data_IF_175871304324
#
_entry.id   IF_175871304324
#
_cell.length_a   1.000
_cell.length_b   1.000
_cell.length_c   1.000
_cell.angle_alpha   90.00
_cell.angle_beta   90.00
_cell.angle_gamma   90.00
#
_symmetry.space_group_name_H-M   'P 1'
#
loop_
_entity.id
_entity.type
_entity.pdbx_description
1 polymer ?
#
# COMPACT_ATOMS: atom_id res chain seq x y z
N UNK A 1 5.16 -6.19 10.77
CA UNK A 1 4.36 -5.40 11.73
C UNK A 1 5.36 -3.98 11.25
N UNK A 2 4.25 -2.85 11.49
CA UNK A 2 4.66 -1.24 10.68
C UNK A 2 4.26 -0.78 12.46
N UNK A 3 5.24 -0.06 12.75
CA UNK A 3 4.49 0.89 14.03
C UNK A 3 5.48 2.44 14.00
N UNK A 4 4.21 3.22 14.08
CA UNK A 4 4.55 4.77 13.92
C UNK A 4 4.25 5.13 15.64
N UNK A 5 5.40 5.97 16.28
CA UNK A 5 5.20 6.51 16.94
C UNK A 5 5.30 7.96 17.48
N UNK A 6 4.36 8.28 18.26
CA UNK A 6 3.89 9.88 18.62
C UNK A 6 4.66 10.52 16.88
N UNK A 7 4.77 10.57 16.04
CA UNK A 7 4.73 11.16 14.43
C UNK A 7 4.24 12.75 14.58
N UNK A 8 5.08 13.71 14.64
CA UNK A 8 5.41 14.70 14.33
C UNK A 8 5.82 15.03 12.98
N UNK A 9 5.07 15.49 11.87
CA UNK A 9 5.48 16.26 10.39
C UNK A 9 4.83 16.84 9.63
N UNK A 10 5.48 17.83 8.87
CA UNK A 10 4.58 18.81 8.43
C UNK A 10 5.50 18.80 7.02
N UNK A 11 4.98 19.51 5.77
CA UNK A 11 6.17 20.31 4.22
C UNK A 11 6.70 21.34 5.22
N UNK A 12 6.61 22.06 5.86
CA UNK A 12 7.11 23.35 6.32
C UNK A 12 6.63 24.10 7.54
N UNK A 13 7.18 24.96 8.23
CA UNK A 13 7.73 25.29 9.53
C UNK A 13 5.94 26.27 9.84
N UNK A 14 4.91 25.83 9.14
CA UNK A 14 3.54 26.48 9.67
C UNK A 14 2.60 25.64 9.86
N UNK A 15 2.48 24.44 9.47
CA UNK A 15 1.41 23.72 9.41
C UNK A 15 1.60 22.00 9.28
N UNK A 16 1.42 21.48 10.39
CA UNK A 16 1.84 19.98 10.89
C UNK A 16 0.61 19.26 10.01
N UNK A 17 1.19 18.36 9.49
CA UNK A 17 -0.08 16.93 8.84
C UNK A 17 -0.06 16.23 10.06
N UNK A 18 1.07 15.76 11.12
CA UNK A 18 0.33 15.05 11.70
C UNK A 18 1.24 15.78 13.12
N UNK A 19 0.48 15.49 14.15
CA UNK A 19 1.20 16.12 15.69
C UNK A 19 0.86 14.89 16.84
N UNK A 20 1.79 14.14 16.61
CA UNK A 20 1.36 13.15 17.80
C UNK A 20 1.07 12.02 17.26
N UNK A 21 0.76 11.76 16.16
CA UNK A 21 0.42 10.33 15.86
C UNK A 21 1.24 9.18 15.38
N UNK A 22 -0.02 8.09 16.43
CA UNK A 22 0.56 6.99 16.46
C UNK A 22 -0.34 5.62 15.79
N UNK A 23 0.38 4.52 15.20
CA UNK A 23 -0.28 3.79 14.41
C UNK A 23 0.37 2.67 14.27
N UNK A 24 -0.07 1.29 14.59
CA UNK A 24 0.11 0.01 14.81
C UNK A 24 -0.40 -0.68 13.35
N UNK A 25 0.38 -1.22 12.93
CA UNK A 25 -0.14 -2.41 11.66
C UNK A 25 0.63 -3.45 11.69
N UNK A 26 -0.53 -4.32 12.08
CA UNK A 26 0.17 -5.62 12.45
C UNK A 26 0.02 -6.55 10.88
N UNK A 27 1.06 -7.39 11.21
CA UNK A 27 0.83 -8.55 10.37
C UNK A 27 -0.09 -9.58 9.84
N UNK A 28 -0.79 -10.22 8.63
CA UNK A 28 -1.51 -11.04 8.56
C UNK A 28 -2.69 -10.15 8.43
N UNK A 29 -2.84 -8.89 7.64
CA UNK A 29 -3.70 -8.19 7.71
C UNK A 29 -3.78 -7.30 6.12
N UNK A 30 -4.48 -6.85 5.40
CA UNK A 30 -4.39 -6.01 4.50
C UNK A 30 -5.47 -4.51 5.23
N UNK A 31 -4.75 -3.88 5.18
CA UNK A 31 -4.90 -2.41 5.84
C UNK A 31 -5.24 -1.58 4.80
N UNK A 32 -6.21 -0.66 4.79
CA UNK A 32 -6.87 0.43 4.42
C UNK A 32 -6.68 1.62 4.81
N UNK A 33 -6.11 2.82 4.19
CA UNK A 33 -5.85 3.97 4.39
C UNK A 33 -7.34 4.96 3.77
N UNK A 34 -8.37 5.13 3.97
CA UNK A 34 -9.04 6.23 3.36
C UNK A 34 -9.07 7.29 4.13
N UNK A 35 -9.22 8.39 3.00
CA UNK A 35 -9.69 9.41 3.42
C UNK A 35 -9.40 10.47 1.76
N UNK A 36 -9.83 11.58 1.71
CA UNK A 36 -9.90 11.96 0.53
C UNK A 36 -8.71 12.62 0.46
N UNK A 37 -8.86 13.21 -0.86
CA UNK A 37 -6.78 13.82 -1.33
C UNK A 37 -6.73 15.11 -0.32
N UNK A 38 -5.34 15.17 -0.27
CA UNK A 38 -4.75 15.80 0.96
C UNK A 38 -4.82 15.37 2.21
N UNK A 39 -5.43 14.56 3.37
CA UNK A 39 -5.34 14.19 4.13
C UNK A 39 -4.28 13.66 4.78
N UNK A 40 -2.96 13.23 3.99
CA UNK A 40 -1.53 12.78 4.00
C UNK A 40 -1.73 11.14 4.04
N UNK A 41 -2.45 10.43 3.71
CA UNK A 41 -2.23 9.19 3.16
C UNK A 41 -1.03 8.71 2.51
N UNK A 42 -0.53 9.42 1.33
CA UNK A 42 0.63 9.33 0.65
C UNK A 42 2.06 9.66 1.23
N UNK A 43 1.72 10.99 2.25
CA UNK A 43 2.83 11.19 3.39
C UNK A 43 3.24 10.35 4.53
N UNK A 44 2.08 9.66 4.73
CA UNK A 44 2.06 8.29 5.80
C UNK A 44 2.89 7.56 5.21
N UNK A 45 2.24 7.35 4.05
CA UNK A 45 2.98 5.98 3.59
C UNK A 45 4.82 6.16 2.75
N UNK A 46 5.26 7.11 2.60
CA UNK A 46 6.29 7.55 2.83
C UNK A 46 6.95 7.94 4.09
N UNK A 47 6.59 8.21 4.90
CA UNK A 47 7.40 7.69 6.49
C UNK A 47 7.15 6.22 6.93
N UNK A 48 6.36 5.54 6.33
CA UNK A 48 6.36 4.12 7.12
C UNK A 48 7.32 3.44 6.32
N UNK A 49 7.93 4.18 4.33
CA UNK A 49 8.83 3.15 4.31
C UNK A 49 10.40 4.38 4.08
N UNK A 50 10.65 5.04 5.02
CA UNK A 50 11.96 5.35 5.21
C UNK A 50 11.84 6.64 4.17
N UNK A 51 11.31 6.77 3.07
CA UNK A 51 11.45 7.98 1.89
C UNK A 51 10.99 9.36 2.69
N UNK A 52 10.58 9.61 3.94
CA UNK A 52 10.05 10.77 4.96
C UNK A 52 10.33 10.74 5.77
N UNK A 53 10.82 11.62 6.78
CA UNK A 53 11.53 11.43 8.17
C UNK A 53 10.68 12.58 8.94
N UNK A 54 10.28 12.13 10.06
CA UNK A 54 9.15 13.05 11.47
C UNK A 54 10.29 13.91 11.92
N UNK A 55 9.34 15.44 11.93
CA UNK A 55 10.87 15.85 13.13
C UNK A 55 10.69 15.45 14.66
N UNK A 56 9.65 14.91 15.02
CA UNK A 56 9.84 13.94 16.19
C UNK A 56 8.59 12.51 16.01
N UNK A 57 9.44 11.82 16.80
CA UNK A 57 8.58 10.44 17.03
C UNK A 57 9.45 9.56 16.06
N UNK A 58 9.16 8.45 16.15
CA UNK A 58 9.85 6.82 15.70
C UNK A 58 8.98 6.22 14.10
N UNK A 59 9.82 5.79 13.52
CA UNK A 59 9.00 4.80 12.34
C UNK A 59 9.28 3.43 12.55
N UNK A 60 9.06 2.48 12.80
CA UNK A 60 10.01 1.18 13.03
C UNK A 60 9.29 -0.20 12.00
N UNK A 61 10.05 -1.00 11.29
CA UNK A 61 9.84 -2.36 10.38
C UNK A 61 9.76 -3.24 11.29
N UNK A 62 9.12 -3.91 11.98
CA UNK A 62 9.61 -5.05 13.03
C UNK A 62 10.72 -4.21 13.80
N UNK A 63 11.80 -5.23 13.97
CA UNK A 63 12.61 -4.01 15.05
C UNK A 63 13.45 -2.68 13.65
N UNK A 64 13.72 -3.20 13.53
CA UNK A 64 14.46 -2.01 12.23
C UNK A 64 13.84 -0.44 12.71
N UNK A 65 14.36 0.53 12.62
CA UNK A 65 14.19 1.64 12.60
C UNK A 65 14.71 2.59 11.24
N UNK A 66 13.71 3.08 10.43
CA UNK A 66 13.61 3.90 9.30
C UNK A 66 14.80 5.08 9.46
N UNK A 67 15.36 5.64 10.50
CA UNK A 67 15.75 6.54 10.65
C UNK A 67 17.19 6.41 10.60
N UNK A 68 17.51 5.07 10.74
CA UNK A 68 18.88 4.21 10.44
C UNK A 68 19.34 4.20 8.73
N UNK A 69 18.36 4.08 8.17
CA UNK A 69 18.35 3.78 6.32
C UNK A 69 19.42 2.51 6.14
N UNK A 70 19.15 1.75 7.07
CA UNK A 70 19.85 0.42 6.77
C UNK A 70 19.35 -0.37 5.54
N UNK A 71 20.51 -1.20 4.85
CA UNK A 71 19.53 -1.92 3.85
C UNK A 71 18.72 -2.86 3.93
N UNK A 72 19.10 -3.14 5.69
CA UNK A 72 18.10 -4.39 5.76
C UNK A 72 16.70 -3.80 6.11
N UNK A 73 16.60 -2.57 6.49
CA UNK A 73 14.98 -1.62 6.72
C UNK A 73 14.40 -2.03 5.21
N UNK A 74 15.39 -1.53 4.34
CA UNK A 74 14.54 -1.93 2.67
C UNK A 74 14.44 -2.55 2.00
N UNK A 75 14.95 -4.34 2.70
CA UNK A 75 14.58 -5.58 2.23
C UNK A 75 13.38 -6.12 2.50
N UNK A 76 12.63 -5.26 3.89
CA UNK A 76 11.46 -5.63 4.57
C UNK A 76 10.77 -4.98 3.98
N UNK A 77 10.33 -4.39 2.85
CA UNK A 77 9.05 -3.73 2.67
C UNK A 77 9.85 -3.03 0.74
N UNK A 78 8.47 -2.56 0.51
CA UNK A 78 7.97 -2.67 -1.07
C UNK A 78 7.49 -1.36 -0.53
N UNK A 79 7.24 -0.72 -1.37
CA UNK A 79 6.73 1.31 -1.40
C UNK A 79 6.33 1.29 -2.85
N UNK A 80 5.23 1.23 -3.27
CA UNK A 80 4.54 1.33 -4.52
C UNK A 80 3.77 2.94 -4.63
N UNK A 81 4.62 3.76 -5.44
CA UNK A 81 4.20 5.02 -5.22
C UNK A 81 2.82 5.25 -6.10
N UNK A 82 1.98 6.14 -6.05
CA UNK A 82 0.97 6.49 -7.32
C UNK A 82 1.27 6.75 -8.76
N UNK A 83 2.69 7.46 -8.79
CA UNK A 83 3.20 8.09 -9.89
C UNK A 83 5.17 7.38 -9.68
N UNK A 84 5.45 7.12 -10.70
CA UNK A 84 6.66 6.99 -10.67
C UNK A 84 7.48 6.74 -12.22
N UNK A 85 8.82 6.96 -12.53
CA UNK A 85 9.37 7.07 -13.67
C UNK A 85 10.15 5.08 -13.86
N UNK A 86 9.60 4.79 -14.95
CA UNK A 86 10.37 3.62 -15.39
C UNK A 86 11.84 3.59 -16.66
N UNK A 87 12.54 3.26 -16.02
CA UNK A 87 13.74 3.44 -16.70
C UNK A 87 13.61 2.41 -18.86
N UNK A 88 14.18 3.09 -19.66
CA UNK A 88 14.03 2.64 -20.56
C UNK A 88 14.44 1.23 -21.29
N UNK A 89 14.47 0.10 -20.69
CA UNK A 89 14.62 -1.27 -20.60
C UNK A 89 13.64 -2.04 -21.00
N UNK A 90 13.74 -3.25 -21.26
CA UNK A 90 12.75 -4.41 -21.01
C UNK A 90 12.38 -4.98 -19.79
N UNK A 91 11.26 -5.70 -19.64
CA UNK A 91 10.59 -5.78 -18.55
C UNK A 91 11.62 -7.61 -17.75
N UNK A 92 12.02 -8.23 -18.45
CA UNK A 92 13.02 -8.80 -17.74
C UNK A 92 14.00 -8.33 -17.42
N UNK A 93 15.15 -7.38 -18.00
CA UNK A 93 15.88 -6.50 -17.69
C UNK A 93 15.62 -5.72 -16.31
N UNK A 94 14.50 -4.83 -16.34
CA UNK A 94 14.16 -4.53 -14.92
C UNK A 94 13.94 -5.75 -13.97
N UNK A 95 13.21 -6.57 -14.00
CA UNK A 95 13.59 -7.63 -12.80
C UNK A 95 15.05 -7.92 -12.50
N UNK A 96 15.72 -8.68 -13.39
CA UNK A 96 17.10 -8.93 -13.30
C UNK A 96 17.98 -7.81 -12.81
N UNK A 97 17.95 -6.73 -13.22
CA UNK A 97 18.69 -5.43 -12.17
C UNK A 97 17.93 -5.09 -10.57
N UNK A 98 17.05 -5.29 -10.56
CA UNK A 98 16.08 -5.25 -9.53
C UNK A 98 15.60 -5.73 -8.27
N UNK A 99 16.09 -7.32 -8.85
CA UNK A 99 15.56 -9.02 -8.27
C UNK A 99 17.13 -8.82 -6.95
N UNK A 100 18.43 -8.08 -7.13
CA UNK A 100 19.30 -8.62 -6.46
C UNK A 100 19.17 -7.66 -5.01
N UNK A 101 18.38 -6.79 -5.03
CA UNK A 101 17.73 -6.14 -4.28
C UNK A 101 16.82 -6.98 -2.69
N UNK A 102 16.24 -7.46 -3.09
CA UNK A 102 15.15 -8.41 -2.89
C UNK A 102 15.49 -9.97 -2.71
N UNK A 103 16.46 -10.38 -1.41
CA UNK A 103 16.60 -12.00 -1.19
C UNK A 103 15.63 -12.92 -1.45
N UNK A 104 14.20 -12.33 -1.31
CA UNK A 104 12.98 -13.67 -1.61
C UNK A 104 12.61 -12.91 -2.92
N UNK A 105 12.94 -12.20 -3.80
CA UNK A 105 12.18 -12.15 -4.88
C UNK A 105 12.03 -13.52 -6.36
N UNK A 106 10.85 -13.83 -6.31
CA UNK A 106 10.42 -14.71 -7.07
C UNK A 106 10.18 -14.49 -9.00
N UNK A 107 11.49 -14.59 -9.92
CA UNK A 107 11.52 -14.67 -11.00
C UNK A 107 10.18 -15.68 -12.01
N UNK A 108 9.85 -17.22 -11.06
CA UNK A 108 8.83 -17.32 -11.50
C UNK A 108 7.43 -16.28 -11.41
N UNK A 109 7.43 -16.20 -9.88
CA UNK A 109 5.90 -15.22 -9.86
C UNK A 109 6.24 -13.77 -10.54
N UNK A 110 7.17 -13.30 -10.50
CA UNK A 110 7.09 -12.21 -11.56
C UNK A 110 6.49 -12.43 -12.99
N UNK A 111 6.84 -13.89 -13.70
CA UNK A 111 6.86 -13.74 -14.97
C UNK A 111 5.08 -14.67 -15.14
N UNK A 112 4.55 -15.03 -13.61
CA UNK A 112 3.03 -15.28 -13.57
C UNK A 112 2.44 -14.22 -13.34
N UNK A 113 2.71 -13.50 -12.47
CA UNK A 113 1.76 -12.12 -12.61
C UNK A 113 1.72 -11.10 -13.72
N UNK A 114 3.02 -11.39 -14.83
CA UNK A 114 3.02 -10.35 -15.74
C UNK A 114 1.91 -10.88 -16.54
N UNK A 115 2.03 -12.30 -16.51
CA UNK A 115 0.97 -12.82 -17.43
C UNK A 115 -0.49 -12.87 -16.83
N UNK A 116 -0.91 -13.00 -15.78
CA UNK A 116 -2.29 -12.39 -15.18
C UNK A 116 -2.68 -11.23 -15.49
N UNK A 117 -1.70 -10.09 -15.33
CA UNK A 117 -1.83 -9.05 -16.06
C UNK A 117 -1.27 -8.71 -17.48
N UNK A 118 -1.89 -9.82 -18.18
CA UNK A 118 -1.47 -9.83 -19.72
C UNK A 118 -0.55 -9.07 -19.97
N UNK A 119 1.21 -8.96 -20.00
CA UNK A 119 1.74 -8.26 -20.18
C UNK A 119 3.33 -9.27 -20.48
N UNK A 120 4.02 -9.11 -21.81
CA UNK A 120 5.06 -10.33 -21.67
C UNK A 120 5.97 -9.73 -21.66
N UNK A 121 7.05 -10.25 -21.14
CA UNK A 121 8.11 -10.13 -20.46
C UNK A 121 9.53 -9.38 -21.69
N UNK A 122 8.82 -9.64 -23.19
CA UNK A 122 9.99 -9.00 -24.05
C UNK A 122 9.16 -7.25 -24.25
N UNK A 123 8.73 -6.38 -23.60
CA UNK A 123 7.86 -5.66 -23.88
C UNK A 123 9.12 -4.37 -23.17
N UNK A 124 8.90 -3.50 -23.62
CA UNK A 124 10.26 -2.07 -23.18
C UNK A 124 9.15 -1.44 -22.37
N UNK A 125 9.80 -0.80 -21.17
CA UNK A 125 8.86 -0.09 -20.24
C UNK A 125 8.27 1.24 -20.96
N UNK A 126 9.46 1.84 -21.70
CA UNK A 126 9.62 3.04 -22.08
C UNK A 126 8.61 3.38 -23.28
N UNK A 127 7.92 2.01 -23.59
CA UNK A 127 6.75 1.94 -24.91
C UNK A 127 5.13 1.70 -24.17
N UNK A 128 5.12 1.40 -22.90
CA UNK A 128 3.97 1.00 -22.12
C UNK A 128 3.33 2.45 -21.88
N UNK A 129 1.39 2.28 -22.17
CA UNK A 129 0.94 2.71 -20.98
C UNK A 129 1.07 3.48 -19.88
N UNK A 130 0.65 4.35 -19.19
CA UNK A 130 0.62 4.20 -17.57
C UNK A 130 -0.36 2.95 -16.86
N UNK A 131 -1.45 2.46 -17.42
CA UNK A 131 -1.90 1.41 -16.79
C UNK A 131 -0.95 0.25 -16.78
N UNK A 132 -0.45 0.11 -18.33
CA UNK A 132 0.53 -1.03 -18.58
C UNK A 132 1.84 -1.39 -17.36
N UNK A 133 2.42 0.34 -17.47
CA UNK A 133 3.77 0.48 -16.19
C UNK A 133 2.93 0.27 -14.72
N UNK A 134 2.12 0.64 -14.48
CA UNK A 134 1.36 0.36 -13.24
C UNK A 134 1.44 -1.22 -12.91
N UNK A 135 0.84 -2.02 -13.87
CA UNK A 135 0.62 -3.33 -14.04
C UNK A 135 2.11 -4.31 -13.80
N UNK A 136 3.15 -3.59 -14.77
CA UNK A 136 4.16 -3.71 -14.38
C UNK A 136 4.85 -3.78 -12.65
N UNK A 137 4.59 -2.93 -12.19
CA UNK A 137 5.10 -2.32 -10.68
C UNK A 137 4.48 -3.08 -10.11
N UNK A 138 3.25 -3.66 -10.09
CA UNK A 138 2.60 -4.03 -8.86
C UNK A 138 2.67 -5.56 -9.09
N UNK A 139 3.12 -6.50 -10.55
CA UNK A 139 3.71 -7.54 -10.29
C UNK A 139 4.67 -7.61 -9.54
N UNK A 140 5.94 -6.77 -10.09
CA UNK A 140 7.17 -6.61 -9.35
C UNK A 140 7.13 -6.96 -7.96
N UNK A 141 6.49 -5.59 -7.18
CA UNK A 141 6.52 -5.37 -6.23
C UNK A 141 5.91 -6.65 -5.60
N UNK A 142 5.11 -7.22 -5.96
CA UNK A 142 4.29 -8.90 -5.88
C UNK A 142 5.41 -10.11 -5.40
N UNK A 143 6.15 -9.85 -6.34
CA UNK A 143 7.32 -11.16 -6.91
C UNK A 143 8.06 -10.67 -6.15
N UNK A 144 8.63 -9.32 -4.89
CA UNK A 144 9.62 -9.44 -4.15
C UNK A 144 9.58 -9.76 -3.07
N UNK A 145 7.98 -10.69 -2.66
CA UNK A 145 7.97 -11.27 -1.18
C UNK A 145 8.19 -10.58 -0.21
N UNK A 146 8.01 -9.33 -0.05
CA UNK A 146 8.32 -8.71 1.55
C UNK A 146 7.77 -8.69 2.05
N UNK A 147 7.85 -8.86 3.33
CA UNK A 147 7.56 -8.69 4.29
C UNK A 147 6.37 -7.67 5.21
N UNK A 148 6.68 -6.41 4.30
CA UNK A 148 5.52 -5.18 3.70
C UNK A 148 5.20 -4.79 2.32
N UNK A 149 4.56 -4.74 1.96
CA UNK A 149 3.76 -4.06 1.16
C UNK A 149 2.81 -3.12 1.46
N UNK A 150 3.59 -1.66 0.64
CA UNK A 150 2.65 -0.56 0.74
C UNK A 150 2.12 -0.33 -0.83
N UNK A 151 1.56 0.39 -1.13
CA UNK A 151 0.69 0.44 -2.31
C UNK A 151 0.03 1.90 -2.05
N UNK A 152 -0.07 2.91 -3.08
CA UNK A 152 -0.40 4.62 -2.53
C UNK A 152 -1.04 4.25 -4.28
N UNK A 153 -2.70 4.42 -3.77
CA UNK A 153 -3.75 4.15 -5.05
C UNK A 153 -3.38 3.35 -5.94
N UNK A 154 -3.42 2.10 -5.57
CA UNK A 154 -2.63 0.97 -6.58
C UNK A 154 -3.87 0.84 -7.83
N UNK A 155 -4.80 1.29 -7.39
CA UNK A 155 -6.13 0.95 -8.17
C UNK A 155 -5.76 2.24 -9.47
N UNK A 156 -5.74 3.44 -9.01
CA UNK A 156 -5.76 4.40 -10.13
C UNK A 156 -5.43 4.10 -11.43
N UNK A 157 -5.94 4.70 -12.40
CA UNK A 157 -5.38 3.91 -14.07
C UNK A 157 -5.50 2.91 -14.50
N UNK A 158 -5.76 2.07 -13.69
CA UNK A 158 -6.39 0.10 -13.81
C UNK A 158 -7.46 0.19 -14.71
N UNK A 159 -8.09 -0.63 -15.79
CA UNK A 159 -9.48 -0.86 -15.89
C UNK A 159 -9.75 -1.98 -14.78
N UNK A 160 -11.02 -2.39 -15.18
CA UNK A 160 -11.43 -2.93 -14.29
C UNK A 160 -11.42 -4.71 -14.38
N UNK A 161 -10.67 -5.28 -15.83
CA UNK A 161 -10.24 -6.68 -15.70
C UNK A 161 -8.85 -6.58 -14.73
N UNK A 162 -8.04 -5.25 -14.78
CA UNK A 162 -7.07 -5.46 -14.17
C UNK A 162 -6.84 -5.13 -12.64
N UNK A 163 -8.19 -4.34 -12.32
CA UNK A 163 -8.68 -4.63 -11.01
C UNK A 163 -8.70 -5.29 -10.05
N UNK A 164 -9.35 -6.45 -10.83
CA UNK A 164 -9.69 -7.64 -10.28
C UNK A 164 -9.09 -8.71 -10.01
N UNK A 165 -7.57 -8.64 -11.04
CA UNK A 165 -6.45 -9.42 -11.55
C UNK A 165 -5.50 -8.79 -9.78
N UNK A 166 -5.67 -7.78 -9.66
CA UNK A 166 -4.60 -7.06 -8.39
C UNK A 166 -5.61 -8.02 -6.81
N UNK A 167 -6.71 -7.75 -6.96
CA UNK A 167 -7.27 -7.92 -6.22
C UNK A 167 -7.11 -9.35 -5.43
N UNK A 168 -7.33 -10.42 -6.69
CA UNK A 168 -7.15 -11.66 -6.83
C UNK A 168 -5.61 -11.78 -6.16
N UNK A 169 -4.87 -11.37 -6.66
CA UNK A 169 -3.34 -11.33 -6.38
C UNK A 169 -2.64 -10.58 -4.83
N UNK A 170 -3.52 -10.10 -4.41
CA UNK A 170 -3.68 -8.97 -3.36
C UNK A 170 -4.09 -9.85 -1.95
N UNK A 171 -5.09 -10.80 -2.07
CA UNK A 171 -5.76 -11.83 -1.72
C UNK A 171 -5.15 -13.12 -1.35
N UNK A 172 -4.11 -13.12 -2.15
CA UNK A 172 -2.93 -14.40 -2.28
C UNK A 172 -1.84 -14.23 -1.62
N UNK A 173 -1.28 -12.70 -2.17
CA UNK A 173 -0.09 -12.26 -1.32
C UNK A 173 -0.36 -12.43 0.65
N UNK A 174 -1.22 -11.95 0.46
CA UNK A 174 -1.54 -11.92 2.04
C UNK A 174 -1.50 -13.22 2.76
N UNK A 175 -0.79 -13.32 4.13
CA UNK A 175 -0.53 -14.18 4.73
C UNK A 175 -0.44 -13.88 6.16
N UNK A 176 -0.18 -15.11 7.46
CA UNK A 176 0.09 -14.65 8.19
C UNK A 176 1.47 -13.72 8.94
N UNK A 177 2.47 -13.73 7.61
CA UNK A 177 3.83 -12.72 8.21
C UNK A 177 3.41 -11.56 7.65
N UNK A 178 2.76 -11.51 6.59
CA UNK A 178 2.88 -10.17 5.42
C UNK A 178 1.90 -8.21 6.20
N UNK A 179 2.54 -7.83 6.02
CA UNK A 179 1.82 -6.60 6.01
C UNK A 179 1.63 -5.73 4.86
N UNK A 180 0.23 -5.54 4.30
CA UNK A 180 -0.33 -4.86 3.13
C UNK A 180 -0.61 -3.51 3.73
N UNK A 181 -0.68 -2.66 3.15
CA UNK A 181 -1.12 -1.44 3.33
C UNK A 181 -1.61 -0.90 1.72
N UNK A 182 -2.91 -0.39 1.94
CA UNK A 182 -3.26 0.34 0.57
C UNK A 182 -4.11 2.01 0.73
N UNK A 183 -3.41 2.26 0.38
CA UNK A 183 -3.82 3.64 0.16
C UNK A 183 -5.06 3.78 -1.53
N UNK A 184 -6.53 4.61 0.00
CA UNK A 184 -7.23 4.52 -1.56
C UNK A 184 -8.31 5.49 -0.84
N UNK A 185 -8.81 6.50 -2.00
CA UNK A 185 -9.89 7.32 -1.65
C UNK A 185 -11.47 6.80 -1.81
N UNK A 186 -11.17 5.34 -2.84
CA UNK A 186 -12.63 4.75 -3.40
C UNK A 186 -12.73 3.22 -2.32
N UNK A 187 -13.56 3.16 -1.29
CA UNK A 187 -13.78 2.32 -0.45
C UNK A 187 -14.17 1.15 -1.04
N UNK A 188 -15.28 0.79 -2.02
CA UNK A 188 -15.17 -0.17 -3.47
C UNK A 188 -13.52 -0.82 -3.88
N UNK A 189 -12.34 -0.03 -3.88
CA UNK A 189 -11.31 -0.74 -4.49
C UNK A 189 -10.89 -1.68 -3.52
N UNK A 190 -11.13 -1.48 -2.07
CA UNK A 190 -10.52 -2.56 -0.91
C UNK A 190 -11.39 -3.63 -0.32
N UNK A 191 -12.58 -3.50 -1.11
CA UNK A 191 -13.49 -4.41 -0.60
C UNK A 191 -14.20 -5.36 -1.55
N UNK A 192 -13.63 -6.60 -1.56
CA UNK A 192 -14.58 -7.54 -2.57
C UNK A 192 -15.91 -7.39 -2.92
N UNK A 193 -16.45 -7.88 -3.87
CA UNK A 193 -17.64 -7.67 -4.13
C UNK A 193 -19.05 -9.09 -3.32
N UNK A 194 -18.74 -8.89 -2.30
CA UNK A 194 -19.16 -9.63 -0.96
C UNK A 194 -20.65 -9.11 -1.29
N UNK A 195 -21.03 -8.52 -2.27
CA UNK A 195 -22.54 -8.11 -1.76
C UNK A 195 -23.37 -9.46 -1.96
N UNK A 196 -23.25 -10.37 -2.35
CA UNK A 196 -24.69 -11.65 -2.68
C UNK A 196 -24.91 -12.04 -0.72
N UNK A 197 -24.24 -11.88 0.40
CA UNK A 197 -24.48 -11.85 1.68
C UNK A 197 -24.92 -11.18 2.41
N UNK A 198 -25.30 -9.94 2.19
CA UNK A 198 -26.21 -9.34 3.08
C UNK A 198 -27.57 -9.45 2.98
N UNK A 199 -28.32 -10.18 4.56
CA UNK A 199 -29.74 -10.04 4.92
C UNK A 199 -30.27 -8.58 4.63
N UNK A 200 -31.38 -8.39 3.73
CA UNK A 200 -32.43 -7.04 3.69
C UNK A 200 -32.73 -6.65 4.67
N UNK A 201 -32.77 -7.03 6.02
CA UNK A 201 -33.43 -7.43 7.02
C UNK A 201 -32.17 -6.72 8.28
N UNK A 202 -31.19 -5.84 8.24
CA UNK A 202 -30.54 -5.14 9.04
C UNK A 202 -30.29 -3.91 8.26
N UNK A 203 -30.75 -2.75 8.80
CA UNK A 203 -30.19 -1.00 8.60
C UNK A 203 -28.73 -0.97 8.79
N UNK A 204 -27.98 -0.76 8.05
CA UNK A 204 -27.07 -0.51 8.37
C UNK A 204 -26.69 1.34 8.95
N UNK A 205 -26.14 1.82 9.88
CA UNK A 205 -26.26 2.72 10.20
C UNK A 205 -25.02 2.83 9.62
N UNK A 206 -25.54 4.22 8.28
CA UNK A 206 -24.39 5.14 7.83
C UNK A 206 -24.17 6.18 8.47
N UNK A 207 -23.20 6.10 9.22
CA UNK A 207 -22.15 7.31 9.57
C UNK A 207 -22.42 7.94 8.67
N UNK A 208 -23.08 9.58 8.83
CA UNK A 208 -22.83 10.10 7.62
C UNK A 208 -21.33 11.32 7.86
N UNK A 209 -20.57 11.76 6.38
CA UNK A 209 -18.97 12.47 7.00
C UNK A 209 -19.50 13.76 7.39
N UNK A 210 -19.07 13.66 8.68
CA UNK A 210 -18.73 15.00 9.50
C UNK A 210 -17.49 15.72 8.49
N UNK A 211 -17.62 16.77 7.89
CA UNK A 211 -17.04 17.56 6.73
C UNK A 211 -15.77 18.26 7.08
N UNK A 212 -15.12 17.41 8.27
CA UNK A 212 -13.23 17.80 8.26
C UNK A 212 -12.73 16.08 7.67
N UNK A 213 -11.94 16.55 7.13
CA UNK A 213 -11.24 15.52 6.70
C UNK A 213 -10.34 14.72 7.24
N UNK A 214 -10.60 13.44 8.03
CA UNK A 214 -9.94 12.43 9.04
C UNK A 214 -9.55 11.52 7.68
N UNK A 215 -7.79 11.41 8.56
CA UNK A 215 -7.66 9.82 7.92
C UNK A 215 -7.95 8.84 9.00
N UNK A 216 -8.42 7.90 8.00
CA UNK A 216 -9.32 6.81 8.51
C UNK A 216 -8.38 5.44 8.36
N UNK A 217 -7.74 3.97 9.18
CA UNK A 217 -7.32 3.19 8.79
C UNK A 217 -8.16 2.05 9.21
N UNK A 218 -8.93 1.52 8.20
CA UNK A 218 -9.69 0.18 7.97
C UNK A 218 -8.94 -1.09 7.75
N UNK A 219 -9.28 -2.12 8.66
CA UNK A 219 -8.63 -3.23 8.87
C UNK A 219 -9.48 -4.47 8.07
N UNK A 220 -9.30 -4.68 6.71
CA UNK A 220 -10.35 -5.38 6.05
C UNK A 220 -9.01 -7.49 6.40
N UNK A 221 -9.74 -7.85 7.26
CA UNK A 221 -8.84 -8.93 7.47
C UNK A 221 -9.41 -10.24 6.34
N UNK A 222 -8.06 -10.76 5.75
CA UNK A 222 -8.43 -12.15 4.87
C UNK A 222 -9.56 -12.98 5.35
N UNK A 223 -11.14 -12.75 4.77
CA UNK A 223 -11.94 -13.61 5.37
C UNK A 223 -12.99 -12.88 5.97
N UNK A 224 -13.00 -11.75 5.96
CA UNK A 224 -14.04 -10.89 6.74
C UNK A 224 -14.03 -9.60 7.32
N UNK A 225 -15.46 -9.03 7.43
CA UNK A 225 -15.80 -7.54 7.60
C UNK A 225 -14.89 -6.35 8.21
N UNK A 226 -14.82 -5.49 7.73
CA UNK A 226 -13.93 -3.95 8.16
C UNK A 226 -14.31 -3.98 9.68
N UNK A 227 -13.25 -3.00 10.60
CA UNK A 227 -13.41 -2.83 11.87
C UNK A 227 -12.55 -1.43 11.04
N UNK A 228 -13.09 -0.02 11.77
CA UNK A 228 -12.65 1.28 11.37
C UNK A 228 -12.24 1.13 12.67
N UNK A 229 -10.72 2.14 12.98
CA UNK A 229 -10.13 2.52 13.90
C UNK A 229 -10.03 4.32 13.09
N UNK A 230 -10.65 5.02 14.35
CA UNK A 230 -10.58 6.49 13.86
C UNK A 230 -9.28 7.00 14.44
N UNK A 231 -8.00 7.56 13.51
CA UNK A 231 -6.71 7.60 13.18
C UNK A 231 -6.57 9.62 14.07
N UNK A 232 -7.33 9.90 14.42
CA UNK A 232 -7.78 11.21 14.58
C UNK A 232 -8.31 11.35 15.59
N UNK A 233 -8.26 11.19 16.36
CA UNK A 233 -8.87 11.74 18.39
C UNK A 233 -7.23 12.87 18.49
N UNK A 234 -7.73 14.37 18.16
CA UNK A 234 -6.92 15.25 19.07
C UNK A 234 -6.98 14.86 20.77
N UNK A 235 -5.91 14.49 21.37
CA UNK A 235 -5.72 14.82 22.40
C UNK A 235 -6.43 16.21 22.99
N UNK A 236 -7.27 16.12 23.56
CA UNK A 236 -7.63 17.31 24.87
C UNK A 236 -6.66 17.79 26.14
#
# INVERSE_FOLDING_TARGET
MIRLEKIVFGYGSMHKLFDGLSLTLLPGHIHGLLGVNGTGKTTLLKLASGLLFPSQGTVRVGELDAARREAAFYRELFFVPEEFALPAITLRRYGEVNAPFYPDFSFRQFGEYLQEFSLECSLRLDRLSMGQRKRVQLAFALACNTPVLLLDEPTNGLDIPSKRVLRKLLAGYADERRTVVVSTHQVRDIEGNDRQRRDPRQPGRGAEPDGRGDLRADVVRSGGSLRSCDLCRRGD
#
